data_IF_852219971927
#
_entry.id   IF_852219971927
#
_cell.length_a   1.000
_cell.length_b   1.000
_cell.length_c   1.000
_cell.angle_alpha   90.00
_cell.angle_beta   90.00
_cell.angle_gamma   90.00
#
_symmetry.space_group_name_H-M   'P 1'
#
loop_
_entity.id
_entity.type
_entity.pdbx_description
1 polymer ?
#
# COMPACT_ATOMS: atom_id res chain seq x y z
N UNK A 1 -2.18 -7.29 28.18
CA UNK A 1 -2.03 -8.36 27.30
C UNK A 1 -0.84 -7.97 26.76
N UNK A 2 0.50 -8.96 27.18
CA UNK A 2 1.84 -8.47 26.64
C UNK A 2 1.43 -9.86 25.73
N UNK A 3 1.22 -9.22 24.13
CA UNK A 3 2.19 -9.48 23.30
C UNK A 3 3.70 -9.47 23.45
N UNK A 4 4.38 -10.36 23.59
CA UNK A 4 5.70 -10.79 23.56
C UNK A 4 6.08 -10.78 22.13
N UNK A 5 6.90 -9.51 22.13
CA UNK A 5 7.48 -8.65 21.13
C UNK A 5 8.86 -9.94 20.66
N UNK A 6 8.77 -10.79 20.02
CA UNK A 6 9.83 -11.33 19.54
C UNK A 6 10.64 -11.16 18.40
N UNK A 7 11.40 -10.19 18.46
CA UNK A 7 12.11 -10.00 17.07
C UNK A 7 12.73 -10.39 16.17
N UNK A 8 13.38 -11.73 17.02
CA UNK A 8 13.90 -12.97 16.05
C UNK A 8 12.79 -13.68 15.52
N UNK A 9 11.53 -14.02 16.17
CA UNK A 9 10.66 -14.77 15.40
C UNK A 9 10.17 -13.78 14.55
N UNK A 10 10.10 -12.72 14.37
CA UNK A 10 9.54 -11.59 13.40
C UNK A 10 10.35 -11.38 12.02
N UNK A 11 12.09 -11.18 12.51
CA UNK A 11 12.56 -11.33 11.56
C UNK A 11 12.95 -12.63 10.73
N UNK A 12 12.48 -13.99 11.26
CA UNK A 12 12.57 -15.15 10.61
C UNK A 12 10.96 -15.11 9.64
N UNK A 13 10.10 -14.99 10.32
CA UNK A 13 8.68 -14.59 9.14
C UNK A 13 9.08 -13.88 8.33
N UNK A 14 9.44 -12.51 8.45
CA UNK A 14 9.90 -11.50 6.91
C UNK A 14 10.74 -12.43 6.57
N UNK A 15 11.70 -13.04 6.43
CA UNK A 15 12.80 -13.63 5.89
C UNK A 15 12.32 -15.18 5.11
N UNK A 16 11.10 -15.39 5.96
CA UNK A 16 10.14 -16.81 4.90
C UNK A 16 9.43 -16.45 3.59
N UNK A 17 8.64 -15.26 4.20
CA UNK A 17 8.07 -14.31 3.59
C UNK A 17 8.33 -13.62 2.38
N UNK A 18 9.81 -13.21 2.65
CA UNK A 18 10.79 -12.40 0.86
C UNK A 18 10.77 -13.65 0.22
N UNK A 19 11.07 -14.94 0.55
CA UNK A 19 11.56 -16.59 -0.01
C UNK A 19 10.37 -17.12 -0.41
N UNK A 20 8.75 -16.82 -0.31
CA UNK A 20 8.02 -17.39 -1.26
C UNK A 20 7.96 -16.97 -2.47
N UNK A 21 7.28 -18.11 -3.07
CA UNK A 21 7.43 -17.68 -4.64
C UNK A 21 6.19 -16.97 -4.55
N UNK A 22 5.97 -16.05 -5.35
CA UNK A 22 5.03 -15.27 -5.42
C UNK A 22 3.52 -16.08 -6.56
N UNK A 23 4.42 -16.94 -6.93
CA UNK A 23 3.51 -17.57 -8.41
C UNK A 23 2.96 -18.53 -7.78
N UNK A 24 2.64 -19.13 -6.32
CA UNK A 24 2.05 -20.03 -5.60
C UNK A 24 0.46 -19.25 -5.17
N UNK A 25 0.67 -18.27 -5.50
CA UNK A 25 -0.94 -17.21 -4.71
C UNK A 25 -1.48 -17.75 -6.23
N UNK A 26 -3.01 -18.20 -6.09
CA UNK A 26 -3.77 -18.35 -6.76
C UNK A 26 -3.82 -17.41 -8.02
N UNK A 27 -3.91 -17.71 -9.59
CA UNK A 27 -3.91 -16.87 -10.36
C UNK A 27 -5.21 -16.25 -10.23
N UNK A 28 -5.03 -14.47 -10.07
CA UNK A 28 -6.43 -13.48 -10.59
C UNK A 28 -6.44 -14.08 -11.82
N UNK A 29 -7.45 -14.25 -12.50
CA UNK A 29 -7.72 -14.61 -13.83
C UNK A 29 -7.92 -13.52 -14.49
N UNK A 30 -7.22 -12.33 -15.18
CA UNK A 30 -6.87 -11.58 -15.81
C UNK A 30 -6.21 -11.65 -17.21
N UNK A 31 -7.56 -11.44 -18.08
CA UNK A 31 -7.55 -11.90 -19.36
C UNK A 31 -6.59 -11.18 -20.01
N UNK A 32 -5.06 -11.51 -20.45
CA UNK A 32 -4.24 -10.53 -20.67
C UNK A 32 -4.39 -10.98 -22.52
N UNK A 33 -5.02 -10.00 -23.06
CA UNK A 33 -4.90 -9.61 -24.46
C UNK A 33 -3.56 -9.34 -25.22
N UNK A 34 -2.69 -10.45 -26.29
CA UNK A 34 -1.28 -9.42 -27.05
C UNK A 34 -1.69 -8.34 -27.52
N UNK A 35 -0.66 -7.72 -27.18
CA UNK A 35 -0.08 -6.54 -27.77
C UNK A 35 1.05 -5.85 -27.99
N UNK A 36 1.41 -5.73 -28.89
CA UNK A 36 2.57 -5.45 -30.08
C UNK A 36 3.65 -4.37 -29.19
N UNK A 37 4.64 -4.44 -29.52
CA UNK A 37 6.15 -3.82 -28.98
C UNK A 37 5.87 -2.34 -30.11
N UNK A 38 5.65 -1.39 -28.84
CA UNK A 38 6.06 0.06 -29.56
C UNK A 38 6.79 0.59 -28.24
N UNK A 39 7.67 1.19 -28.68
CA UNK A 39 8.88 1.98 -28.02
C UNK A 39 8.10 2.72 -26.53
N UNK A 40 8.98 2.25 -25.53
CA UNK A 40 8.86 3.23 -24.45
C UNK A 40 9.16 4.35 -24.20
N UNK A 41 8.31 5.19 -23.69
CA UNK A 41 8.35 6.42 -22.91
C UNK A 41 8.76 6.21 -21.69
N UNK A 42 10.06 6.34 -21.26
CA UNK A 42 10.26 6.23 -20.03
C UNK A 42 10.09 7.89 -19.32
N UNK A 43 9.13 7.79 -18.80
CA UNK A 43 8.53 9.05 -17.51
C UNK A 43 9.99 8.56 -16.20
N UNK A 44 10.33 10.02 -16.25
CA UNK A 44 11.35 9.52 -15.36
C UNK A 44 10.79 9.38 -13.94
N UNK A 45 11.28 8.67 -12.85
CA UNK A 45 10.42 8.25 -11.37
C UNK A 45 10.08 10.13 -10.96
N UNK A 46 9.59 10.25 -10.35
CA UNK A 46 9.64 11.88 -9.74
C UNK A 46 10.84 11.68 -8.57
N UNK A 47 11.35 12.61 -8.05
CA UNK A 47 12.10 12.67 -7.11
C UNK A 47 12.16 12.39 -5.82
N UNK A 48 12.35 11.52 -4.68
CA UNK A 48 12.01 10.92 -3.37
C UNK A 48 12.10 12.04 -2.51
N UNK A 49 10.96 13.17 -2.02
CA UNK A 49 10.93 14.07 -0.99
C UNK A 49 10.74 13.08 0.13
N UNK A 50 11.61 12.77 0.96
CA UNK A 50 11.35 12.44 2.53
C UNK A 50 10.77 13.43 3.41
N UNK A 51 9.67 12.56 3.83
CA UNK A 51 8.31 13.66 4.64
C UNK A 51 9.07 13.33 5.86
N UNK A 52 9.00 13.98 7.29
CA UNK A 52 8.95 14.31 8.28
C UNK A 52 8.50 12.98 8.97
N UNK A 53 8.84 12.09 9.80
CA UNK A 53 8.87 10.70 10.44
C UNK A 53 8.72 11.38 12.00
N UNK A 54 7.70 10.43 12.69
CA UNK A 54 7.31 10.03 14.09
C UNK A 54 8.66 9.67 14.90
N UNK A 55 9.12 10.66 15.83
CA UNK A 55 10.08 10.31 16.60
C UNK A 55 10.41 8.87 16.94
N UNK A 56 9.65 7.77 16.82
CA UNK A 56 10.06 6.85 17.13
C UNK A 56 9.67 5.59 16.10
N UNK A 57 9.98 6.10 14.78
CA UNK A 57 10.54 5.61 13.61
C UNK A 57 11.70 6.36 13.20
N UNK A 58 12.54 5.68 12.30
CA UNK A 58 13.31 6.60 11.76
C UNK A 58 13.97 5.80 9.98
N UNK A 59 14.11 6.53 9.02
CA UNK A 59 14.87 5.98 7.87
C UNK A 59 16.32 5.63 7.91
N UNK A 60 16.13 3.97 7.39
CA UNK A 60 17.46 3.28 6.84
C UNK A 60 17.40 3.10 5.33
N UNK A 61 18.36 3.40 5.02
CA UNK A 61 18.28 3.10 3.36
C UNK A 61 19.24 1.60 3.07
N UNK A 62 18.77 1.21 2.18
CA UNK A 62 19.50 -0.18 1.60
C UNK A 62 20.89 -0.11 0.68
N UNK A 63 20.45 1.20 -0.01
CA UNK A 63 21.58 1.54 -1.04
C UNK A 63 22.40 2.84 -0.72
N UNK A 64 23.68 2.71 -0.70
CA UNK A 64 24.56 3.77 -0.20
C UNK A 64 24.13 5.23 -1.05
N UNK A 65 23.54 4.90 -1.99
CA UNK A 65 23.20 6.03 -2.85
C UNK A 65 21.81 6.87 -2.41
N UNK A 66 21.80 6.62 -0.53
CA UNK A 66 20.49 6.96 -0.42
C UNK A 66 18.89 7.22 -1.24
N UNK A 67 18.78 6.45 -1.95
CA UNK A 67 17.68 6.22 -3.41
C UNK A 67 16.95 4.81 -2.90
N UNK A 68 16.58 4.18 -1.84
CA UNK A 68 15.87 3.47 -1.17
C UNK A 68 15.79 3.69 -0.20
N UNK A 69 14.87 4.15 0.83
CA UNK A 69 14.64 4.93 2.18
C UNK A 69 13.78 3.40 2.07
N UNK A 70 13.87 2.69 3.55
CA UNK A 70 12.80 1.85 4.49
C UNK A 70 12.44 2.87 5.94
N UNK A 71 11.58 2.43 5.95
CA UNK A 71 11.14 3.46 7.16
C UNK A 71 11.27 2.01 8.49
N UNK A 72 11.67 2.14 9.42
CA UNK A 72 11.87 1.23 10.17
C UNK A 72 11.59 1.56 11.54
N UNK A 73 11.52 0.60 12.91
CA UNK A 73 11.61 1.25 14.24
C UNK A 73 12.86 2.06 14.74
N UNK A 74 12.40 2.67 15.63
CA UNK A 74 14.07 3.42 16.34
C UNK A 74 14.56 2.27 17.61
N UNK A 75 13.28 1.77 18.07
CA UNK A 75 13.65 1.33 19.52
C UNK A 75 14.24 -0.22 19.49
N UNK A 76 14.45 -0.68 18.44
CA UNK A 76 15.58 -2.25 18.28
C UNK A 76 16.43 -2.03 18.68
N UNK A 77 17.09 -3.04 19.17
CA UNK A 77 18.62 -3.72 19.38
C UNK A 77 19.40 -3.09 18.14
N UNK A 78 20.23 -2.91 18.52
CA UNK A 78 21.87 -2.36 17.49
C UNK A 78 21.90 -3.76 16.54
N UNK A 79 21.81 -5.16 16.84
CA UNK A 79 21.96 -6.49 16.38
C UNK A 79 20.79 -6.54 15.89
N UNK A 80 19.66 -6.59 15.87
CA UNK A 80 18.34 -7.00 15.62
C UNK A 80 17.82 -6.04 14.23
N UNK A 81 18.84 -4.83 14.58
CA UNK A 81 18.43 -3.81 13.19
C UNK A 81 19.03 -4.01 12.07
N UNK A 82 20.67 -4.88 12.33
CA UNK A 82 21.41 -5.00 11.48
C UNK A 82 21.20 -6.49 10.87
N UNK A 83 21.05 -7.24 11.76
CA UNK A 83 19.98 -8.22 10.97
C UNK A 83 18.81 -8.57 9.65
N UNK A 84 17.65 -7.57 10.60
CA UNK A 84 16.83 -6.99 9.54
C UNK A 84 17.34 -6.19 8.69
N UNK A 85 17.76 -5.53 8.26
CA UNK A 85 18.42 -4.49 7.44
C UNK A 85 19.04 -5.29 6.52
N UNK A 86 20.23 -6.38 6.69
CA UNK A 86 20.93 -7.18 6.08
C UNK A 86 19.48 -8.38 5.16
N UNK A 87 18.86 -8.57 5.90
CA UNK A 87 17.56 -10.03 5.28
C UNK A 87 16.96 -8.59 4.20
N UNK A 88 16.68 -7.51 4.21
CA UNK A 88 15.88 -6.64 3.17
C UNK A 88 17.02 -6.10 2.04
N UNK A 89 18.40 -5.85 2.34
CA UNK A 89 19.62 -5.76 1.74
C UNK A 89 19.42 -6.96 0.64
N UNK A 90 19.40 -7.99 1.02
CA UNK A 90 19.25 -9.29 0.59
C UNK A 90 18.37 -9.62 -0.70
N UNK A 91 17.23 -9.08 -0.40
CA UNK A 91 15.83 -9.39 -1.04
C UNK A 91 15.47 -8.02 -1.81
N UNK A 92 16.45 -7.20 -2.32
CA UNK A 92 15.87 -5.48 -2.64
C UNK A 92 15.46 -5.73 -3.95
N UNK A 93 15.39 -6.61 -4.70
CA UNK A 93 14.48 -6.68 -5.88
C UNK A 93 12.65 -6.94 -5.76
N UNK A 94 12.54 -7.73 -4.74
CA UNK A 94 11.53 -8.10 -4.16
C UNK A 94 10.69 -6.69 -3.05
N UNK A 95 11.66 -5.64 -2.81
CA UNK A 95 11.04 -4.57 -2.03
C UNK A 95 10.90 -3.47 -2.95
N UNK A 96 12.14 -3.07 -4.25
CA UNK A 96 12.01 -2.15 -4.72
C UNK A 96 11.83 -2.47 -6.31
N UNK A 97 10.49 -3.17 -6.26
CA UNK A 97 9.57 -3.37 -7.61
C UNK A 97 8.84 -1.51 -8.12
N UNK A 98 9.53 -1.78 -9.12
CA UNK A 98 8.95 -0.91 -9.89
C UNK A 98 7.48 -0.86 -10.93
N UNK A 99 6.68 0.06 -11.00
CA UNK A 99 5.34 -0.06 -11.80
C UNK A 99 6.08 -1.09 -12.92
N UNK A 100 7.06 -0.43 -13.56
CA UNK A 100 7.30 -1.71 -14.72
C UNK A 100 7.67 -2.71 -14.56
N UNK A 101 7.90 -2.99 -13.43
CA UNK A 101 7.82 -4.50 -13.24
C UNK A 101 6.75 -5.78 -13.22
N UNK A 102 5.15 -4.66 -13.35
CA UNK A 102 4.17 -5.18 -13.15
C UNK A 102 3.66 -5.77 -14.71
N UNK A 103 3.60 -6.90 -14.59
CA UNK A 103 3.28 -7.51 -16.35
C UNK A 103 1.86 -7.12 -16.23
N UNK A 104 1.07 -6.34 -17.44
CA UNK A 104 0.04 -5.89 -17.81
C UNK A 104 -0.32 -4.57 -17.25
N UNK A 105 0.00 -4.14 -16.30
CA UNK A 105 0.04 -2.36 -15.88
C UNK A 105 0.69 -1.57 -17.19
N UNK A 106 0.14 -1.17 -18.15
CA UNK A 106 1.16 0.30 -19.02
C UNK A 106 0.53 1.15 -18.56
N UNK A 107 1.58 2.20 -17.75
CA UNK A 107 1.72 3.48 -17.10
C UNK A 107 0.77 4.35 -18.46
N UNK A 108 0.98 4.08 -20.03
CA UNK A 108 0.42 4.85 -20.86
C UNK A 108 -0.92 4.96 -21.05
N UNK A 109 -1.70 3.74 -20.41
CA UNK A 109 -3.16 3.36 -20.63
C UNK A 109 -3.99 3.54 -19.05
N UNK A 110 -2.89 3.99 -18.05
CA UNK A 110 -3.48 4.61 -16.76
C UNK A 110 -3.62 5.83 -16.64
N UNK A 111 -3.98 6.59 -17.68
CA UNK A 111 -4.85 7.93 -17.93
C UNK A 111 -6.16 7.78 -17.87
N UNK A 112 -6.48 6.83 -17.19
CA UNK A 112 -8.04 6.68 -16.62
C UNK A 112 -8.60 8.20 -16.41
N UNK A 113 -9.10 9.42 -17.31
CA UNK A 113 -9.17 10.59 -17.41
C UNK A 113 -10.99 10.27 -17.20
N UNK A 114 -11.15 10.15 -15.77
CA UNK A 114 -12.79 10.25 -15.37
C UNK A 114 -13.45 11.24 -16.11
N UNK A 115 -14.09 11.06 -17.33
CA UNK A 115 -15.15 12.57 -17.72
C UNK A 115 -15.84 12.98 -16.73
N UNK A 116 -15.66 14.02 -16.10
CA UNK A 116 -16.70 14.49 -15.51
C UNK A 116 -17.18 16.07 -16.28
N UNK A 117 -18.49 16.12 -16.42
CA UNK A 117 -19.15 17.45 -16.74
C UNK A 117 -18.48 18.65 -16.17
N UNK A 118 -18.63 19.35 -16.66
CA UNK A 118 -17.62 20.63 -16.32
C UNK A 118 -18.34 21.42 -14.94
N UNK A 119 -19.66 21.33 -15.11
CA UNK A 119 -20.60 21.59 -14.00
C UNK A 119 -21.03 20.45 -12.59
N UNK A 120 -20.01 19.64 -12.71
CA UNK A 120 -20.61 18.31 -11.91
C UNK A 120 -19.68 18.17 -10.65
N UNK A 121 -20.91 18.45 -9.50
CA UNK A 121 -20.66 18.75 -8.26
C UNK A 121 -19.96 17.43 -7.21
N UNK A 122 -18.60 17.54 -6.76
CA UNK A 122 -18.74 16.36 -6.15
C UNK A 122 -19.40 16.22 -4.75
N UNK A 123 -19.75 15.10 -5.10
CA UNK A 123 -20.93 14.84 -3.88
C UNK A 123 -20.10 13.58 -3.13
N UNK A 124 -20.07 14.16 -1.09
CA UNK A 124 -19.64 13.25 -0.25
C UNK A 124 -20.92 12.75 0.55
N UNK A 125 -20.62 11.63 -0.35
CA UNK A 125 -21.74 10.42 1.15
C UNK A 125 -21.24 10.09 1.67
N UNK A 126 -22.10 10.15 3.44
CA UNK A 126 -21.91 10.00 4.01
C UNK A 126 -21.72 8.05 4.42
N UNK A 127 -20.75 7.55 4.77
CA UNK A 127 -20.70 6.09 4.71
C UNK A 127 -21.85 5.42 5.30
N UNK A 128 -22.38 4.59 5.31
CA UNK A 128 -23.72 3.82 5.42
C UNK A 128 -22.88 2.84 6.62
N UNK A 129 -23.32 2.67 7.56
CA UNK A 129 -22.89 1.63 8.67
C UNK A 129 -23.80 0.19 7.98
N UNK A 130 -22.81 -0.96 8.11
CA UNK A 130 -23.52 -2.15 7.80
C UNK A 130 -24.65 -1.94 8.60
N UNK A 131 -25.81 -2.81 7.92
CA UNK A 131 -27.17 -3.22 8.98
C UNK A 131 -26.79 -4.29 9.61
N UNK A 132 -26.51 -3.97 10.67
CA UNK A 132 -26.82 -4.88 11.56
C UNK A 132 -28.08 -5.39 11.87
N UNK A 133 -28.14 -7.05 11.74
CA UNK A 133 -29.47 -7.90 11.87
C UNK A 133 -30.58 -6.45 12.88
N UNK A 134 -31.63 -7.08 12.20
CA UNK A 134 -33.10 -6.02 12.66
C UNK A 134 -33.46 -6.71 13.86
N UNK A 135 -32.58 -6.37 14.98
CA UNK A 135 -33.71 -6.60 16.47
C UNK A 135 -33.29 -5.12 17.16
N UNK A 136 -34.67 -4.18 16.94
CA UNK A 136 -35.29 -3.93 17.75
C UNK A 136 -36.02 -2.67 17.01
N UNK A 137 -37.36 -2.42 18.16
CA UNK A 137 -38.24 -1.45 17.15
C UNK A 137 -37.88 -0.09 16.86
N UNK A 138 -38.15 0.72 16.13
CA UNK A 138 -38.03 1.99 15.32
C UNK A 138 -39.42 2.54 16.24
N UNK A 139 -39.91 3.06 17.21
CA UNK A 139 -40.88 3.83 17.48
C UNK A 139 -41.17 5.34 17.25
N UNK A 140 -41.61 4.95 16.02
CA UNK A 140 -41.90 6.49 15.57
C UNK A 140 -42.80 7.36 16.80
N UNK A 141 -41.90 8.85 16.64
CA UNK A 141 -42.17 10.05 17.12
C UNK A 141 -41.11 11.21 17.11
N UNK A 142 -42.15 12.37 16.38
CA UNK A 142 -41.60 13.47 16.39
C UNK A 142 -42.60 14.10 14.88
N UNK A 143 -43.62 14.61 14.54
CA UNK A 143 -43.60 15.73 13.91
C UNK A 143 -43.71 16.58 14.13
N UNK A 144 -42.42 17.68 13.40
CA UNK A 144 -42.29 18.80 12.96
C UNK A 144 -43.07 19.42 11.94
N UNK A 145 -44.19 20.35 12.32
CA UNK A 145 -44.62 21.07 11.36
C UNK A 145 -43.79 22.16 10.76
N UNK A 146 -43.62 22.30 8.79
CA UNK A 146 -43.22 23.74 8.74
C UNK A 146 -43.98 24.59 8.81
N UNK A 147 -44.52 25.28 9.17
CA UNK A 147 -45.10 26.84 8.79
C UNK A 147 -44.86 27.40 7.40
N UNK A 148 -46.01 27.64 6.48
CA UNK A 148 -45.84 28.09 4.91
C UNK A 148 -45.30 29.89 5.31
#
# INVERSE_FOLDING_TARGET
>A
NDSVFDPEGDIRLIKKLLNADPCSLPPMDLKLAEESKEKSSVEEPPELELKDLSSHLEYAFLEDSNKLPVIIAKNHKVDEREALLNVLKSHKQAITWEISDIKGIDLRFYTHKILMEDDYKPAVQSQRRPVGEPNSLCSQKGRYNCGC
#
